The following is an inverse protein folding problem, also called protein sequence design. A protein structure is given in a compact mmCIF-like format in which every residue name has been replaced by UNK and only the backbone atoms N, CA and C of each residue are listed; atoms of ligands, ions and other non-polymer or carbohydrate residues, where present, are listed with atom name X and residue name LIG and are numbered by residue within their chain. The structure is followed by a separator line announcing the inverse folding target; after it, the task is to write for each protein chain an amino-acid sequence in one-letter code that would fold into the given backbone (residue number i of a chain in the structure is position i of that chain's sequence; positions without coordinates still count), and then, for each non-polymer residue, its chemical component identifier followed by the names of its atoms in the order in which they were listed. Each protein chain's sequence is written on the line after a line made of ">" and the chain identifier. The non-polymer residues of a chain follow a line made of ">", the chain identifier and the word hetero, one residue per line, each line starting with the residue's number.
data_IF_044755956033
#
_entry.id   IF_044755956033
#
_cell.length_a   1.000
_cell.length_b   1.000
_cell.length_c   1.000
_cell.angle_alpha   90.00
_cell.angle_beta   90.00
_cell.angle_gamma   90.00
#
_symmetry.space_group_name_H-M   'P 1'
#
loop_
_entity.id
_entity.type
_entity.pdbx_description
1 polymer ?
#
# COMPACT_ATOMS: atom_id res chain seq x y z
N UNK A 1 40.50 21.34 -12.46
CA UNK A 1 39.01 20.69 -11.63
C UNK A 1 38.08 20.90 -10.92
N UNK A 2 36.93 20.65 -11.85
CA UNK A 2 35.74 21.34 -10.76
C UNK A 2 35.18 20.30 -10.44
N UNK A 3 34.71 20.55 -8.72
CA UNK A 3 34.47 19.51 -7.71
C UNK A 3 33.12 18.82 -8.24
N UNK A 4 32.44 17.84 -7.63
CA UNK A 4 31.08 16.90 -7.58
C UNK A 4 30.45 18.08 -7.36
N UNK A 5 29.16 18.72 -8.10
CA UNK A 5 28.25 18.86 -7.84
C UNK A 5 27.38 18.21 -6.08
N UNK A 6 27.41 19.13 -5.27
CA UNK A 6 26.79 18.49 -4.05
C UNK A 6 24.88 17.70 -4.35
N UNK A 7 24.92 16.84 -4.04
CA UNK A 7 23.13 16.63 -4.27
C UNK A 7 22.44 17.44 -3.53
N UNK A 8 21.34 17.97 -3.69
CA UNK A 8 20.35 18.70 -3.34
C UNK A 8 20.32 17.44 -2.33
N UNK A 9 20.14 17.37 -0.71
CA UNK A 9 19.42 16.72 -0.11
C UNK A 9 18.16 16.58 -0.05
N UNK A 10 17.37 15.58 -1.48
CA UNK A 10 16.03 15.57 -0.89
C UNK A 10 15.44 15.88 -0.26
N UNK A 11 14.22 16.58 0.11
CA UNK A 11 13.86 16.65 1.54
C UNK A 11 12.91 15.44 1.39
N UNK A 12 13.31 14.12 2.14
CA UNK A 12 12.32 13.30 2.29
C UNK A 12 11.23 13.72 3.72
N UNK A 13 9.82 12.94 2.66
CA UNK A 13 8.90 13.11 3.81
C UNK A 13 8.67 11.87 4.23
N UNK A 14 8.47 11.34 5.29
CA UNK A 14 8.15 10.28 6.24
C UNK A 14 7.13 10.43 6.33
N UNK A 15 6.00 9.43 5.72
CA UNK A 15 4.07 9.59 5.93
C UNK A 15 4.17 8.54 7.09
N UNK A 16 3.62 8.82 8.11
CA UNK A 16 3.56 7.75 9.34
C UNK A 16 1.65 7.69 9.46
N UNK A 17 1.07 6.13 9.51
CA UNK A 17 0.07 6.08 9.87
C UNK A 17 -0.56 4.87 10.43
N UNK A 18 -1.67 4.32 11.51
CA UNK A 18 -1.82 3.41 11.96
C UNK A 18 -2.70 2.86 10.92
N UNK A 19 -2.78 1.48 10.39
CA UNK A 19 -3.71 1.18 10.21
C UNK A 19 -4.81 0.11 10.48
N UNK A 20 -6.19 0.55 10.67
CA UNK A 20 -7.34 -0.18 10.94
C UNK A 20 -7.83 -1.34 10.04
N UNK A 21 -7.53 -2.51 10.20
CA UNK A 21 -7.92 -3.40 9.36
C UNK A 21 -9.53 -3.18 9.19
N UNK A 22 -10.26 -3.56 7.88
CA UNK A 22 -11.27 -3.85 7.76
C UNK A 22 -11.66 -5.52 7.96
N UNK A 23 -12.96 -5.75 7.65
CA UNK A 23 -13.30 -7.07 7.17
C UNK A 23 -12.55 -7.66 5.79
N UNK A 24 -11.92 -8.50 5.35
CA UNK A 24 -11.51 -8.64 3.80
C UNK A 24 -12.73 -9.47 3.26
N UNK A 25 -12.35 -9.57 1.94
CA UNK A 25 -13.04 -11.12 1.34
C UNK A 25 -12.00 -11.82 1.06
N UNK A 26 -12.31 -13.08 0.80
CA UNK A 26 -11.62 -13.99 0.43
C UNK A 26 -12.25 -14.94 -0.60
N UNK A 27 -11.46 -15.50 -1.90
CA UNK A 27 -11.68 -15.96 -3.11
C UNK A 27 -10.32 -17.39 -2.90
N UNK A 28 -11.56 -18.59 -2.55
CA UNK A 28 -10.59 -19.75 -3.05
C UNK A 28 -11.25 -20.44 -3.97
N UNK A 29 -10.87 -20.23 -5.56
CA UNK A 29 -11.38 -20.87 -6.73
C UNK A 29 -10.82 -22.31 -6.76
N UNK A 30 -9.80 -22.96 -5.86
CA UNK A 30 -8.99 -23.61 -5.74
C UNK A 30 -9.16 -25.27 -5.20
N UNK A 31 -8.18 -25.86 -4.70
CA UNK A 31 -9.25 -27.24 -3.87
C UNK A 31 -9.53 -25.98 -2.44
N UNK A 32 -10.17 -26.81 -1.73
CA UNK A 32 -10.78 -26.02 -0.38
C UNK A 32 -9.24 -25.92 0.26
N UNK A 33 -8.92 -24.60 0.77
CA UNK A 33 -8.44 -24.18 1.73
C UNK A 33 -6.94 -23.40 0.93
N UNK A 34 -6.00 -22.59 1.70
CA UNK A 34 -4.84 -21.64 1.27
C UNK A 34 -4.44 -22.55 -0.24
N UNK A 35 -4.60 -22.00 -0.90
CA UNK A 35 -3.79 -22.61 -2.58
C UNK A 35 -2.99 -21.32 -3.13
N UNK A 36 -2.28 -21.55 -4.80
CA UNK A 36 -2.12 -20.89 -5.52
C UNK A 36 -3.37 -19.93 -6.34
N UNK A 37 -3.50 -18.84 -6.39
CA UNK A 37 -4.30 -17.99 -7.16
C UNK A 37 -5.74 -18.04 -5.57
N UNK A 38 -5.90 -17.99 -5.00
CA UNK A 38 -6.30 -17.40 -3.95
C UNK A 38 -6.22 -16.29 -3.64
N UNK A 39 -7.38 -15.40 -3.53
CA UNK A 39 -7.47 -13.70 -3.48
C UNK A 39 -8.37 -13.11 -2.12
N UNK A 40 -7.30 -12.37 -1.91
CA UNK A 40 -7.63 -11.49 -0.57
C UNK A 40 -8.24 -9.86 -1.57
N UNK A 41 -9.24 -9.13 -1.22
CA UNK A 41 -9.49 -8.01 -1.60
C UNK A 41 -9.84 -7.46 0.00
N UNK A 42 -9.42 -5.87 0.08
CA UNK A 42 -9.45 -5.41 1.20
C UNK A 42 -9.68 -3.98 0.88
N UNK A 43 -10.19 -3.19 1.98
CA UNK A 43 -10.40 -1.82 2.39
C UNK A 43 -10.04 -1.52 3.65
N UNK A 44 -8.97 -0.71 3.59
CA UNK A 44 -8.51 -0.57 5.60
C UNK A 44 -8.74 1.15 5.68
N UNK A 45 -8.66 1.28 6.65
CA UNK A 45 -8.27 2.62 7.38
C UNK A 45 -7.15 3.05 7.76
N UNK A 46 -6.74 4.64 7.33
CA UNK A 46 -5.42 4.83 7.93
C UNK A 46 -5.69 6.18 8.93
N UNK A 47 -4.95 5.96 9.98
CA UNK A 47 -5.39 6.90 11.31
C UNK A 47 -3.84 7.88 11.36
N UNK A 48 -4.13 8.76 12.02
CA UNK A 48 -2.92 9.59 12.72
C UNK A 48 -4.08 10.38 14.29
N UNK A 49 -2.64 10.07 15.08
CA UNK A 49 -3.72 10.43 16.52
C UNK A 49 -5.18 10.32 16.58
N UNK A 50 -5.29 8.57 16.69
CA UNK A 50 -6.82 8.00 16.36
C UNK A 50 -7.94 8.34 15.25
N UNK A 51 -7.26 9.08 14.25
CA UNK A 51 -8.57 9.99 13.64
C UNK A 51 -8.19 9.33 12.63
N UNK A 52 -8.73 8.55 11.53
CA UNK A 52 -9.10 8.70 9.90
C UNK A 52 -8.77 9.90 9.18
N UNK A 53 -7.75 9.71 8.65
CA UNK A 53 -7.11 10.48 7.56
C UNK A 53 -6.91 10.18 6.35
N UNK A 54 -7.02 8.81 5.68
CA UNK A 54 -6.72 8.11 4.27
C UNK A 54 -7.80 6.91 4.48
N UNK A 55 -7.44 6.42 3.50
CA UNK A 55 -7.64 5.05 3.19
C UNK A 55 -7.29 4.08 2.64
N UNK A 56 -7.56 2.59 2.23
CA UNK A 56 -6.09 2.05 0.88
C UNK A 56 -7.36 1.11 0.65
N UNK A 57 -6.93 0.96 -0.74
CA UNK A 57 -7.84 -0.17 -1.35
C UNK A 57 -7.33 -1.24 -2.11
N UNK A 58 -6.82 -2.16 -2.36
CA UNK A 58 -5.78 -3.47 -2.88
C UNK A 58 -6.49 -4.55 -2.64
N UNK A 59 -5.92 -5.54 -3.26
CA UNK A 59 -5.93 -6.99 -3.90
C UNK A 59 -4.53 -7.47 -2.99
N UNK A 60 -4.28 -8.80 -2.90
CA UNK A 60 -3.59 -10.01 -2.62
C UNK A 60 -3.79 -11.35 -3.61
N UNK A 61 -2.91 -11.33 -4.28
CA UNK A 61 -3.14 -12.99 -5.07
C UNK A 61 -2.28 -13.62 -4.35
N UNK A 62 -2.36 -15.36 -3.79
CA UNK A 62 -1.69 -16.02 -3.42
C UNK A 62 -1.15 -16.41 -4.56
N UNK A 63 0.46 -16.69 -4.02
CA UNK A 63 1.73 -17.67 -4.95
C UNK A 63 1.63 -18.99 -4.69
N UNK A 64 1.69 -19.02 -3.40
CA UNK A 64 1.24 -21.21 -2.65
C UNK A 64 0.58 -20.46 -1.28
N UNK A 65 0.97 -22.07 -0.44
CA UNK A 65 -0.39 -22.45 0.46
C UNK A 65 1.05 -21.89 1.58
N UNK A 66 1.87 -21.26 1.63
CA UNK A 66 2.28 -20.78 2.82
C UNK A 66 1.67 -19.23 3.22
N UNK A 67 0.91 -18.84 2.10
CA UNK A 67 0.56 -17.70 2.64
C UNK A 67 1.27 -16.49 1.33
N UNK A 68 2.28 -16.87 1.07
CA UNK A 68 3.09 -15.94 0.41
C UNK A 68 1.91 -14.97 -1.06
N UNK A 69 1.72 -14.08 -1.00
CA UNK A 69 1.18 -13.43 -2.40
C UNK A 69 2.14 -12.25 -2.95
N UNK A 70 1.16 -11.77 -3.80
CA UNK A 70 1.69 -10.67 -4.35
C UNK A 70 0.68 -9.74 -4.27
N UNK A 71 0.79 -8.63 -3.73
CA UNK A 71 -0.35 -7.57 -3.91
C UNK A 71 0.06 -6.65 -3.68
N UNK A 72 -1.36 -5.81 -4.60
CA UNK A 72 -0.99 -4.30 -5.36
C UNK A 72 -2.30 -3.47 -4.56
N UNK A 73 -2.29 -2.01 -4.18
CA UNK A 73 -2.87 -1.25 -3.54
C UNK A 73 -2.72 -0.05 -3.89
N UNK A 74 -3.72 0.93 -3.45
CA UNK A 74 -3.88 2.19 -3.81
C UNK A 74 -4.25 3.27 -2.23
N UNK A 75 -3.44 4.15 -2.00
CA UNK A 75 -3.70 4.75 -0.34
C UNK A 75 -4.46 6.10 -1.32
N UNK A 76 -5.56 6.67 -0.72
CA UNK A 76 -6.29 7.80 -1.00
C UNK A 76 -5.57 9.24 0.06
N UNK A 77 -4.81 9.66 -0.36
CA UNK A 77 -4.77 10.73 0.74
C UNK A 77 -5.58 11.89 0.60
N UNK A 78 -6.30 11.80 1.47
CA UNK A 78 -7.69 13.19 1.87
C UNK A 78 -7.60 14.12 1.43
N UNK A 79 -7.75 14.87 -0.35
CA UNK A 79 -7.94 15.87 -1.09
C UNK A 79 -5.55 16.12 -1.29
N UNK A 80 -5.11 15.51 -1.67
CA UNK A 80 -3.70 15.97 -1.54
C UNK A 80 -3.35 14.42 -2.51
N UNK A 81 -4.15 13.55 -2.77
CA UNK A 81 -3.57 12.90 -4.08
C UNK A 81 -3.85 10.87 -3.97
N UNK A 82 -2.99 10.32 -4.49
CA UNK A 82 -2.75 9.07 -4.38
C UNK A 82 -1.41 8.67 -4.54
N UNK A 83 -1.41 7.58 -3.66
CA UNK A 83 -0.02 6.26 -3.93
C UNK A 83 -0.25 5.15 -4.36
N UNK A 84 0.22 4.55 -5.40
CA UNK A 84 0.18 3.61 -5.88
C UNK A 84 1.01 2.39 -5.12
N UNK A 85 0.78 1.27 -4.23
CA UNK A 85 2.17 0.63 -4.16
C UNK A 85 1.79 -1.12 -4.64
N UNK A 86 2.75 -1.65 -4.74
CA UNK A 86 2.96 -3.19 -4.58
C UNK A 86 3.95 -3.65 -3.80
N UNK A 87 3.64 -4.73 -3.07
CA UNK A 87 4.35 -5.70 -1.84
C UNK A 87 4.24 -7.46 -2.29
N UNK A 88 5.60 -7.69 -1.91
CA UNK A 88 5.57 -8.95 -1.10
C UNK A 88 4.56 -9.94 -0.12
N UNK A 89 3.70 -10.34 0.32
CA UNK A 89 3.33 -10.68 1.54
C UNK A 89 3.15 -11.55 1.82
N UNK A 90 4.79 -11.98 2.66
CA UNK A 90 4.80 -13.13 2.87
C UNK A 90 4.68 -13.18 5.00
N UNK A 91 5.06 -13.88 5.83
CA UNK A 91 5.67 -13.77 6.85
C UNK A 91 6.64 -13.53 6.69
N UNK A 92 7.33 -12.88 7.53
CA UNK A 92 7.36 -12.02 8.73
C UNK A 92 6.63 -10.74 9.20
N UNK A 93 6.17 -10.02 10.37
CA UNK A 93 5.52 -9.04 10.36
C UNK A 93 5.68 -7.64 9.13
N UNK A 94 6.73 -7.68 9.58
CA UNK A 94 7.60 -6.10 8.22
C UNK A 94 6.56 -6.45 6.95
N UNK A 95 6.58 -5.75 5.77
CA UNK A 95 6.32 -5.42 4.83
C UNK A 95 7.00 -4.10 4.49
N UNK A 96 8.17 -4.50 2.89
CA UNK A 96 8.58 -3.15 2.41
C UNK A 96 7.97 -3.10 1.58
N UNK A 97 6.90 -2.13 1.12
CA UNK A 97 6.26 -1.38 0.06
C UNK A 97 6.79 -0.77 -1.18
N UNK A 98 6.77 -1.24 -2.13
CA UNK A 98 7.14 -0.84 -3.03
C UNK A 98 6.45 0.35 -3.69
N UNK A 99 6.76 2.02 -3.73
CA UNK A 99 5.93 3.06 -4.26
C UNK A 99 6.23 3.26 -5.99
N UNK A 100 5.02 2.26 -6.58
CA UNK A 100 5.03 2.39 -8.29
C UNK A 100 4.49 3.53 -8.47
N UNK A 101 4.01 4.26 -8.09
CA UNK A 101 3.33 5.57 -8.69
C UNK A 101 2.93 6.54 -7.59
N UNK A 102 2.44 8.00 -8.26
CA UNK A 102 1.74 8.89 -7.07
C UNK A 102 1.10 10.09 -8.15
N UNK A 103 0.14 10.47 -7.63
CA UNK A 103 -0.36 11.48 -8.75
C UNK A 103 -1.24 12.40 -7.25
N UNK A 104 -0.90 14.01 -7.65
CA UNK A 104 -1.73 14.81 -6.77
C UNK A 104 -2.40 15.71 -7.31
N UNK A 105 -3.34 15.89 -6.70
CA UNK A 105 -4.64 16.90 -7.18
C UNK A 105 -4.64 18.22 -6.63
N UNK A 106 -3.98 19.30 -7.54
CA UNK A 106 -4.25 20.45 -7.48
C UNK A 106 -5.16 21.17 -7.33
N UNK A 107 -5.92 21.64 -6.80
CA UNK A 107 -7.83 22.03 -6.77
C UNK A 107 -7.39 23.62 -6.26
N UNK A 108 -7.30 24.40 -7.66
CA UNK A 108 -7.32 25.75 -7.62
C UNK A 108 -8.79 26.44 -7.30
N UNK A 109 -8.82 27.31 -5.84
CA UNK A 109 -9.69 28.06 -5.63
C UNK A 109 -9.89 29.23 -6.57
N UNK A 110 -11.19 29.13 -7.40
CA UNK A 110 -11.10 30.16 -8.30
C UNK A 110 -12.12 31.32 -7.20
#
# INVERSE_FOLDING_TARGET
>A
MPAPRARGRDDETTLQFDVQFSPFSYTDPGKPGPSAADMIVFNDQLLRDGRTVSHEVGNCVMVDASGLSNCTAVITLDGQGTIAFALENAPPPWKALAVTGTLTLHLDKG
#
